data_IF_520977388090
#
_entry.id   IF_520977388090
#
_cell.length_a   1.000
_cell.length_b   1.000
_cell.length_c   1.000
_cell.angle_alpha   90.00
_cell.angle_beta   90.00
_cell.angle_gamma   90.00
#
_symmetry.space_group_name_H-M   'P 1'
#
loop_
_entity.id
_entity.type
_entity.pdbx_description
1 polymer ?
#
# COMPACT_ATOMS: atom_id res chain seq x y z
N UNK A 1 22.69 6.54 -29.73
CA UNK A 1 22.83 5.93 -28.53
C UNK A 1 22.09 6.10 -27.51
N UNK A 2 21.36 4.40 -27.13
CA UNK A 2 20.14 4.64 -26.26
C UNK A 2 21.01 4.85 -24.68
N UNK A 3 20.18 5.98 -24.20
CA UNK A 3 20.33 6.51 -22.75
C UNK A 3 20.38 5.21 -21.94
N UNK A 4 21.44 4.77 -21.22
CA UNK A 4 21.64 3.75 -20.39
C UNK A 4 21.36 3.86 -18.81
N UNK A 5 21.19 4.65 -18.62
CA UNK A 5 20.72 5.34 -17.30
C UNK A 5 19.20 5.00 -16.59
N UNK A 6 18.63 4.16 -17.77
CA UNK A 6 16.95 3.78 -17.34
C UNK A 6 17.40 1.95 -17.10
N UNK A 7 18.16 1.78 -16.00
CA UNK A 7 18.34 0.46 -15.47
C UNK A 7 17.08 0.41 -14.87
N UNK A 8 15.95 -0.58 -14.90
CA UNK A 8 14.79 -0.02 -13.71
C UNK A 8 16.24 -0.91 -12.57
N UNK A 9 15.05 -0.15 -11.02
CA UNK A 9 15.84 -0.92 -9.85
C UNK A 9 15.89 -1.76 -9.40
N UNK A 10 16.57 -2.94 -9.84
CA UNK A 10 16.18 -4.24 -9.67
C UNK A 10 16.94 -4.44 -8.55
N UNK A 11 16.10 -5.32 -8.06
CA UNK A 11 16.66 -5.31 -5.74
C UNK A 11 17.68 -6.43 -6.40
N UNK A 12 18.87 -6.54 -5.99
CA UNK A 12 19.98 -7.06 -5.53
C UNK A 12 19.72 -8.70 -5.26
N UNK A 13 18.48 -9.20 -4.62
CA UNK A 13 18.09 -10.35 -4.23
C UNK A 13 16.41 -9.78 -4.49
N UNK A 14 15.47 -10.68 -5.46
CA UNK A 14 14.45 -10.09 -5.36
C UNK A 14 13.56 -11.11 -4.23
N UNK A 15 14.25 -12.09 -3.06
CA UNK A 15 13.60 -12.66 -2.21
C UNK A 15 13.55 -11.97 -1.23
N UNK A 16 14.46 -10.93 -1.45
CA UNK A 16 14.80 -9.33 0.23
C UNK A 16 13.46 -8.15 -0.20
N UNK A 17 12.83 -7.76 0.38
CA UNK A 17 12.48 -6.38 0.32
C UNK A 17 13.78 -5.30 0.55
N UNK A 18 13.64 -4.19 -0.61
CA UNK A 18 14.33 -3.00 -0.64
C UNK A 18 14.18 -2.49 0.05
N UNK A 19 15.05 -1.25 0.76
CA UNK A 19 15.34 -0.22 2.00
C UNK A 19 13.74 0.41 2.00
N UNK A 20 13.63 1.01 0.50
CA UNK A 20 12.39 1.94 0.42
C UNK A 20 10.87 1.09 0.88
N UNK A 21 10.88 -0.61 0.02
CA UNK A 21 9.76 -0.67 0.33
C UNK A 21 9.14 -1.37 1.55
N UNK A 22 10.85 -1.29 2.74
CA UNK A 22 10.74 -1.76 4.07
C UNK A 22 9.87 -0.23 4.73
N UNK A 23 10.45 0.84 4.24
CA UNK A 23 10.33 2.00 4.71
C UNK A 23 8.66 2.17 4.64
N UNK A 24 8.31 1.88 3.10
CA UNK A 24 6.67 2.37 3.01
C UNK A 24 5.65 1.17 3.15
N UNK A 25 6.51 -0.37 3.58
CA UNK A 25 5.60 -1.25 4.77
C UNK A 25 6.11 -0.54 6.11
N UNK A 26 6.79 -0.28 6.96
CA UNK A 26 6.64 0.26 8.30
C UNK A 26 5.57 1.44 8.46
N UNK A 27 5.43 2.62 6.88
CA UNK A 27 4.16 3.84 7.17
C UNK A 27 2.98 2.81 6.74
N UNK A 28 2.68 2.26 6.68
CA UNK A 28 1.71 1.39 6.42
C UNK A 28 1.13 0.15 7.20
N UNK A 29 2.08 -0.07 8.20
CA UNK A 29 2.06 -1.26 9.60
C UNK A 29 1.05 -0.21 10.14
N UNK A 30 0.79 0.71 10.40
CA UNK A 30 0.15 1.69 11.40
C UNK A 30 -1.28 1.98 10.88
N UNK A 31 -1.46 1.54 9.95
CA UNK A 31 -3.18 1.82 9.24
C UNK A 31 -4.53 1.79 10.24
N UNK A 32 -3.96 0.67 11.10
CA UNK A 32 -4.91 0.42 12.26
C UNK A 32 -5.06 1.16 13.74
N UNK A 33 -3.94 2.03 13.53
CA UNK A 33 -3.63 3.69 14.51
C UNK A 33 -4.64 4.63 14.16
N UNK A 34 -4.44 5.02 13.18
CA UNK A 34 -5.24 5.87 12.94
C UNK A 34 -6.79 5.69 13.26
N UNK A 35 -7.20 6.81 14.39
CA UNK A 35 -8.38 7.28 14.57
C UNK A 35 -9.52 7.89 14.06
N UNK A 36 -9.07 8.28 12.87
CA UNK A 36 -9.97 8.96 11.77
C UNK A 36 -9.83 8.04 10.63
N UNK A 37 -9.53 7.14 10.78
CA UNK A 37 -9.49 6.48 9.53
C UNK A 37 -10.72 6.15 8.72
N UNK A 38 -10.81 6.33 7.85
CA UNK A 38 -12.37 6.49 6.88
C UNK A 38 -13.17 5.19 7.19
N UNK A 39 -12.56 4.18 7.23
CA UNK A 39 -13.38 3.14 7.97
C UNK A 39 -14.08 2.63 9.19
N UNK A 40 -13.31 3.31 10.28
CA UNK A 40 -13.60 3.30 11.39
C UNK A 40 -14.89 3.91 11.41
N UNK A 41 -15.60 5.14 11.24
CA UNK A 41 -16.76 5.56 11.54
C UNK A 41 -17.89 5.55 10.40
N UNK A 42 -18.18 4.33 9.50
CA UNK A 42 -18.59 3.75 8.81
C UNK A 42 -19.66 2.38 9.56
N UNK A 43 -20.63 2.98 9.40
CA UNK A 43 -21.87 1.73 10.35
C UNK A 43 -22.39 1.02 9.07
N UNK A 44 -22.40 -0.59 9.38
CA UNK A 44 -23.09 -0.84 8.20
C UNK A 44 -24.45 -0.42 7.36
N UNK A 45 -25.20 0.42 7.87
CA UNK A 45 -26.21 0.92 7.29
C UNK A 45 -25.76 2.37 6.43
N UNK A 46 -24.76 2.35 6.50
CA UNK A 46 -23.92 3.58 5.42
C UNK A 46 -23.53 3.20 4.45
N UNK A 47 -23.45 2.16 4.00
CA UNK A 47 -22.43 1.50 3.11
C UNK A 47 -24.07 1.11 2.00
N UNK A 48 -24.11 1.00 0.88
CA UNK A 48 -24.96 0.46 -0.16
C UNK A 48 -24.61 -1.20 -0.12
N UNK A 49 -25.80 -1.55 0.17
CA UNK A 49 -26.50 -3.08 0.11
C UNK A 49 -26.03 -3.39 -1.54
N UNK A 50 -25.14 -3.65 -2.24
CA UNK A 50 -25.25 -4.80 -3.45
C UNK A 50 -25.52 -6.20 -3.82
N UNK A 51 -26.11 -6.18 -3.01
CA UNK A 51 -26.67 -7.87 -2.92
C UNK A 51 -27.88 -8.00 -3.86
N UNK A 52 -28.42 -7.25 -4.37
CA UNK A 52 -29.55 -7.19 -5.76
C UNK A 52 -29.15 -6.80 -6.72
N UNK A 53 -28.47 -8.01 -7.75
CA UNK A 53 -28.47 -8.37 -9.52
C UNK A 53 -29.84 -9.26 -9.94
#
# INVERSE_FOLDING_TARGET
>A
VGDSSNAPNVPKDARKTTEEQRETEELLEHRDDDPDAPGLHQSRHQTADETTR
#
